data_IF_462322280740
#
_entry.id   IF_462322280740
#
_cell.length_a   1.000
_cell.length_b   1.000
_cell.length_c   1.000
_cell.angle_alpha   90.00
_cell.angle_beta   90.00
_cell.angle_gamma   90.00
#
_symmetry.space_group_name_H-M   'P 1'
#
loop_
_entity.id
_entity.type
_entity.pdbx_description
1 polymer ?
#
# COMPACT_ATOMS: atom_id res chain seq x y z
N UNK A 1 -12.64 -29.67 5.59
CA UNK A 1 -12.09 -28.51 4.75
C UNK A 1 -13.07 -27.56 5.81
N UNK A 2 -12.29 -26.38 6.35
CA UNK A 2 -13.00 -25.35 6.93
C UNK A 2 -13.82 -24.57 6.03
N UNK A 3 -15.09 -24.45 6.70
CA UNK A 3 -16.29 -23.58 5.98
C UNK A 3 -15.90 -22.70 6.69
N UNK A 4 -17.24 -21.27 6.11
CA UNK A 4 -17.45 -19.74 6.76
C UNK A 4 -18.40 -20.65 7.41
N UNK A 5 -18.74 -20.07 8.80
CA UNK A 5 -19.72 -20.18 9.60
C UNK A 5 -21.28 -19.34 9.25
N UNK A 6 -22.52 -20.11 9.53
CA UNK A 6 -23.95 -19.89 8.78
C UNK A 6 -24.24 -18.74 8.85
N UNK A 7 -24.33 -18.79 7.61
CA UNK A 7 -24.41 -17.17 7.54
C UNK A 7 -25.98 -16.40 6.63
N UNK A 8 -26.62 -15.63 6.76
CA UNK A 8 -27.81 -15.29 6.36
C UNK A 8 -27.32 -14.86 5.28
N UNK A 9 -28.37 -15.18 4.17
CA UNK A 9 -28.51 -15.11 2.06
C UNK A 9 -28.63 -13.52 2.27
N UNK A 10 -28.66 -12.31 3.15
CA UNK A 10 -28.85 -11.18 2.99
C UNK A 10 -27.45 -10.63 3.51
N UNK A 11 -26.72 -11.39 4.47
CA UNK A 11 -25.65 -10.76 4.87
C UNK A 11 -24.18 -11.39 3.72
N UNK A 12 -24.62 -13.00 3.13
CA UNK A 12 -23.85 -13.29 1.86
C UNK A 12 -23.93 -12.10 0.47
N UNK A 13 -25.04 -11.63 0.38
CA UNK A 13 -25.17 -10.54 -0.80
C UNK A 13 -24.77 -9.39 -0.54
N UNK A 14 -24.64 -8.88 0.41
CA UNK A 14 -24.47 -7.46 0.97
C UNK A 14 -22.56 -7.20 0.65
N UNK A 15 -22.15 -8.79 1.41
CA UNK A 15 -20.78 -8.68 1.77
C UNK A 15 -20.14 -9.08 0.53
N UNK A 16 -20.50 -10.00 -0.40
CA UNK A 16 -19.88 -10.07 -1.93
C UNK A 16 -20.20 -8.96 -3.19
N UNK A 17 -21.28 -8.53 -3.07
CA UNK A 17 -21.44 -7.21 -3.77
C UNK A 17 -20.73 -5.93 -3.03
N UNK A 18 -20.66 -5.92 -2.03
CA UNK A 18 -19.78 -4.72 -1.62
C UNK A 18 -18.11 -5.51 -2.12
N UNK A 19 -17.66 -6.60 -1.87
CA UNK A 19 -16.24 -7.05 -2.15
C UNK A 19 -16.20 -6.77 -3.95
N UNK A 20 -17.50 -7.18 -4.18
CA UNK A 20 -16.92 -7.11 -5.65
C UNK A 20 -16.80 -5.57 -6.41
N UNK A 21 -17.92 -4.80 -5.77
CA UNK A 21 -17.81 -3.29 -6.03
C UNK A 21 -16.83 -2.49 -5.99
N UNK A 22 -16.05 -2.69 -4.74
CA UNK A 22 -14.49 -2.57 -4.38
C UNK A 22 -13.40 -2.91 -5.33
N UNK A 23 -13.63 -4.16 -5.52
CA UNK A 23 -12.69 -5.01 -6.96
C UNK A 23 -12.77 -4.16 -8.43
N UNK A 24 -13.79 -3.89 -8.73
CA UNK A 24 -14.04 -3.08 -9.94
C UNK A 24 -13.73 -1.83 -10.11
N UNK A 25 -14.09 -0.87 -8.86
CA UNK A 25 -13.24 0.34 -8.57
C UNK A 25 -12.05 0.40 -8.26
N UNK A 26 -11.30 -0.38 -7.44
CA UNK A 26 -9.77 -0.43 -7.24
C UNK A 26 -9.22 -0.58 -8.62
N UNK A 27 -9.40 -1.90 -9.62
CA UNK A 27 -9.04 -2.36 -10.72
C UNK A 27 -9.22 -1.44 -11.74
N UNK A 28 -10.22 -0.25 -12.18
CA UNK A 28 -10.36 0.77 -13.04
C UNK A 28 -9.87 1.68 -12.52
N UNK A 29 -9.82 1.98 -11.12
CA UNK A 29 -8.76 3.58 -10.68
C UNK A 29 -7.89 3.31 -10.81
N UNK A 30 -6.93 2.26 -10.25
CA UNK A 30 -5.74 1.50 -10.47
C UNK A 30 -4.71 1.78 -11.63
N UNK A 31 -5.87 1.26 -12.36
CA UNK A 31 -5.53 0.98 -13.93
C UNK A 31 -4.87 2.46 -14.90
N UNK A 32 -6.37 3.28 -14.39
CA UNK A 32 -6.29 4.79 -14.78
C UNK A 32 -5.16 5.40 -14.05
N UNK A 33 -5.00 5.80 -13.08
CA UNK A 33 -3.32 6.36 -12.62
C UNK A 33 -2.39 5.63 -13.18
N UNK A 34 -1.93 4.19 -13.52
CA UNK A 34 -0.86 3.69 -14.43
C UNK A 34 -1.20 4.34 -15.91
N UNK A 35 -1.87 4.48 -16.37
CA UNK A 35 -2.18 5.06 -17.64
C UNK A 35 -1.70 6.48 -18.04
N UNK A 36 -2.41 6.86 -16.73
CA UNK A 36 -2.25 8.79 -16.83
C UNK A 36 -0.75 9.28 -16.68
N UNK A 37 0.00 8.13 -15.34
CA UNK A 37 1.40 8.68 -15.51
C UNK A 37 2.25 8.16 -16.99
N UNK A 38 1.78 6.94 -17.81
CA UNK A 38 2.36 6.46 -18.91
C UNK A 38 2.18 7.62 -19.95
N UNK A 39 1.07 8.29 -20.23
CA UNK A 39 0.66 9.27 -21.04
C UNK A 39 1.07 10.44 -20.77
N UNK A 40 1.27 10.79 -19.61
CA UNK A 40 1.61 12.41 -19.57
C UNK A 40 3.07 12.13 -19.17
N UNK A 41 4.00 12.49 -19.75
CA UNK A 41 5.60 12.72 -19.80
C UNK A 41 5.89 13.46 -18.70
N UNK A 42 5.13 14.75 -17.84
CA UNK A 42 5.38 16.18 -17.63
C UNK A 42 5.03 14.88 -16.17
N UNK A 43 4.10 14.04 -15.69
CA UNK A 43 3.66 13.06 -14.60
C UNK A 43 4.96 12.11 -14.65
N UNK A 44 5.99 11.90 -15.26
CA UNK A 44 7.12 11.37 -15.09
C UNK A 44 8.71 11.30 -13.91
N UNK A 45 7.66 11.97 -13.28
CA UNK A 45 8.67 12.51 -11.63
C UNK A 45 9.15 11.54 -10.84
N UNK A 46 9.94 11.16 -10.24
CA UNK A 46 10.26 10.31 -8.94
C UNK A 46 9.68 10.21 -7.92
N UNK A 47 8.28 11.03 -7.80
CA UNK A 47 7.59 11.07 -6.49
C UNK A 47 6.37 10.57 -7.40
N UNK A 48 6.02 10.32 -8.36
CA UNK A 48 5.02 9.39 -9.41
C UNK A 48 5.65 8.11 -9.47
N UNK A 49 6.75 7.83 -9.44
CA UNK A 49 7.13 6.73 -9.74
C UNK A 49 6.75 5.90 -8.21
N UNK A 50 6.51 6.05 -7.28
CA UNK A 50 5.97 5.73 -5.63
C UNK A 50 4.38 5.86 -5.99
N UNK A 51 3.89 6.57 -6.77
CA UNK A 51 2.12 6.87 -6.84
C UNK A 51 2.08 5.38 -7.79
N UNK A 52 2.76 5.18 -8.85
CA UNK A 52 2.78 3.78 -9.62
C UNK A 52 3.24 3.09 -8.86
N UNK A 53 4.27 2.40 -7.97
CA UNK A 53 4.28 1.36 -7.27
C UNK A 53 3.04 1.40 -6.45
N UNK A 54 2.67 2.01 -5.45
CA UNK A 54 1.16 1.65 -4.89
C UNK A 54 0.42 1.45 -5.61
N UNK A 55 -0.25 1.80 -6.96
CA UNK A 55 -1.34 1.35 -7.57
C UNK A 55 -0.92 0.03 -8.47
N UNK A 56 0.15 -0.08 -8.71
CA UNK A 56 1.03 -1.75 -8.70
C UNK A 56 0.64 -2.29 -8.06
N UNK A 57 0.53 -2.31 -6.33
CA UNK A 57 0.43 -2.78 -5.56
C UNK A 57 -1.27 -3.22 -4.89
N UNK A 58 -2.07 -2.28 -4.95
CA UNK A 58 -4.07 -2.18 -5.36
C UNK A 58 -4.26 -3.26 -6.35
N UNK A 59 -3.59 -2.88 -7.92
CA UNK A 59 -3.70 -4.18 -8.85
C UNK A 59 -3.85 -5.61 -8.31
N UNK A 60 -2.74 -5.80 -8.16
CA UNK A 60 -2.26 -6.79 -7.58
C UNK A 60 -3.55 -7.11 -6.52
N UNK A 61 -3.89 -6.84 -5.66
CA UNK A 61 -4.63 -6.77 -4.65
C UNK A 61 -5.90 -7.13 -5.42
N UNK A 62 -6.29 -6.41 -6.31
CA UNK A 62 -7.36 -6.65 -7.18
C UNK A 62 -7.47 -7.55 -7.80
N UNK A 63 -6.55 -8.37 -8.58
CA UNK A 63 -6.16 -9.41 -9.64
C UNK A 63 -5.99 -10.87 -8.68
N UNK A 64 -5.47 -10.61 -7.57
CA UNK A 64 -5.23 -11.66 -6.74
C UNK A 64 -5.65 -12.00 -5.20
N UNK A 65 -6.48 -11.27 -4.92
CA UNK A 65 -7.09 -10.94 -3.46
C UNK A 65 -8.21 -10.71 -3.53
N UNK A 66 -8.99 -9.88 -3.69
CA UNK A 66 -10.32 -9.24 -3.78
C UNK A 66 -11.27 -10.34 -4.73
N UNK A 67 -10.82 -10.97 -5.87
CA UNK A 67 -11.52 -12.00 -7.20
C UNK A 67 -11.96 -12.98 -5.92
N UNK A 68 -10.69 -13.70 -5.65
CA UNK A 68 -11.13 -15.22 -4.38
C UNK A 68 -12.12 -14.75 -3.62
N UNK A 69 -11.69 -13.43 -2.60
CA UNK A 69 -12.10 -13.04 -1.24
C UNK A 69 -14.26 -13.32 -1.92
N UNK A 70 -14.19 -13.04 -3.08
CA UNK A 70 -15.92 -12.25 -3.05
C UNK A 70 -16.63 -13.55 -3.91
N UNK A 71 -15.47 -14.98 -4.61
CA UNK A 71 -16.03 -16.49 -4.59
C UNK A 71 -16.40 -16.86 -3.39
N UNK A 72 -15.00 -17.02 -1.69
CA UNK A 72 -15.40 -17.44 -1.16
C UNK A 72 -16.71 -16.81 -0.39
N UNK A 73 -16.99 -15.74 0.07
CA UNK A 73 -17.60 -15.02 -0.21
C UNK A 73 -19.45 -15.67 -0.47
N UNK A 74 -19.07 -15.98 -1.78
CA UNK A 74 -20.08 -16.49 -2.44
C UNK A 74 -20.40 -18.42 -2.08
N UNK A 75 -19.48 -18.83 -2.23
CA UNK A 75 -19.26 -20.08 -2.05
C UNK A 75 -19.64 -20.95 -0.24
N UNK A 76 -19.07 -19.81 0.10
CA UNK A 76 -19.09 -20.35 1.77
C UNK A 76 -17.85 -20.87 1.87
N UNK A 77 -17.00 -21.20 1.01
CA UNK A 77 -15.56 -21.90 1.40
C UNK A 77 -14.67 -21.88 0.16
N UNK A 78 -13.14 -22.42 0.32
CA UNK A 78 -12.36 -22.28 -0.83
C UNK A 78 -12.58 -23.36 -1.68
N UNK A 79 -12.96 -23.17 -3.02
CA UNK A 79 -13.67 -23.83 -4.00
C UNK A 79 -12.03 -23.96 -5.38
N UNK A 80 -11.35 -23.11 -5.01
CA UNK A 80 -10.14 -22.88 -6.00
C UNK A 80 -9.19 -23.33 -6.08
N UNK A 81 -8.83 -24.87 -5.12
CA UNK A 81 -8.36 -25.78 -4.81
C UNK A 81 -6.92 -25.46 -3.95
N UNK A 82 -5.82 -26.37 -4.03
CA UNK A 82 -4.54 -25.54 -3.08
C UNK A 82 -3.90 -24.96 -3.85
N UNK A 83 -3.54 -25.24 -5.41
CA UNK A 83 -2.69 -24.13 -5.45
C UNK A 83 -2.81 -22.65 -5.99
N UNK A 84 -4.40 -22.40 -5.92
CA UNK A 84 -5.01 -20.90 -6.03
C UNK A 84 -4.74 -20.60 -4.62
N UNK A 85 -4.91 -21.59 -3.23
CA UNK A 85 -4.81 -21.11 -2.45
C UNK A 85 -3.20 -20.34 -1.74
N UNK A 86 -2.03 -21.19 -2.02
CA UNK A 86 -0.89 -20.67 -1.86
C UNK A 86 -0.56 -19.12 -2.43
N UNK A 87 -1.02 -18.91 -3.84
CA UNK A 87 -0.84 -17.89 -4.64
C UNK A 87 -1.56 -16.50 -3.90
N UNK A 88 -3.24 -17.00 -3.58
CA UNK A 88 -3.65 -15.95 -2.90
C UNK A 88 -2.94 -15.71 -1.57
N UNK A 89 -2.62 -16.54 -0.82
CA UNK A 89 -1.91 -16.06 0.84
C UNK A 89 -0.61 -15.40 0.39
N UNK A 90 0.54 -15.99 -0.52
CA UNK A 90 1.28 -15.30 -1.18
C UNK A 90 1.18 -13.67 -1.17
N UNK A 91 0.04 -13.27 -2.67
CA UNK A 91 -0.42 -12.18 -2.44
C UNK A 91 -0.79 -11.03 -1.51
N UNK A 92 -1.91 -11.88 -1.01
CA UNK A 92 -2.24 -11.19 0.21
C UNK A 92 -1.77 -10.67 1.07
N UNK A 93 -0.52 -11.36 2.12
CA UNK A 93 0.19 -10.79 2.92
C UNK A 93 1.41 -9.92 1.77
N UNK A 94 1.93 -10.14 0.71
CA UNK A 94 2.43 -8.99 0.15
C UNK A 94 2.45 -8.03 -0.39
N UNK A 95 0.62 -7.47 -0.54
CA UNK A 95 0.01 -6.72 -0.50
C UNK A 95 -0.02 -5.73 0.45
N UNK A 96 -0.64 -6.83 1.69
CA UNK A 96 -0.41 -6.22 3.16
C UNK A 96 1.11 -5.53 3.63
N UNK A 97 2.00 -6.15 3.51
CA UNK A 97 3.25 -5.40 3.75
C UNK A 97 3.68 -4.16 2.55
N UNK A 98 3.75 -4.13 1.42
CA UNK A 98 4.31 -3.67 0.84
C UNK A 98 3.49 -1.96 0.64
N UNK A 99 1.94 -2.18 0.38
CA UNK A 99 1.44 -0.53 0.55
C UNK A 99 1.90 -0.03 1.62
N UNK A 100 1.75 -0.04 2.92
CA UNK A 100 2.13 1.04 4.14
C UNK A 100 3.79 1.28 4.09
N UNK A 101 3.89 0.21 3.79
CA UNK A 101 6.12 0.87 3.69
C UNK A 101 6.10 1.40 2.16
N UNK A 102 5.38 1.66 1.36
CA UNK A 102 5.34 2.06 -0.16
C UNK A 102 4.51 3.84 0.32
N UNK A 103 3.45 3.64 1.00
CA UNK A 103 3.23 5.10 1.55
C UNK A 103 3.74 6.29 2.19
N UNK A 104 4.83 4.96 3.14
CA UNK A 104 6.04 5.47 4.18
C UNK A 104 7.12 6.43 3.26
N UNK A 105 7.27 5.44 2.22
CA UNK A 105 8.37 5.86 1.12
C UNK A 105 8.02 7.09 0.13
N UNK A 106 6.48 7.42 0.03
CA UNK A 106 6.13 8.44 -0.82
C UNK A 106 6.08 9.54 0.00
N UNK A 107 5.56 9.60 1.42
CA UNK A 107 5.46 10.38 2.58
C UNK A 107 6.71 10.69 2.61
N UNK A 108 8.05 10.44 2.19
CA UNK A 108 9.46 10.72 2.86
C UNK A 108 9.60 11.08 1.62
N UNK A 109 9.59 10.76 0.95
CA UNK A 109 9.57 11.22 -1.15
C UNK A 109 9.23 12.67 -1.07
N UNK A 110 8.01 12.91 -0.40
CA UNK A 110 7.19 14.58 -0.46
C UNK A 110 7.95 15.60 1.23
N UNK A 111 8.14 15.33 1.43
CA UNK A 111 8.99 15.39 2.97
C UNK A 111 10.15 15.78 1.98
N UNK A 112 10.86 15.30 1.66
CA UNK A 112 12.34 16.07 1.09
C UNK A 112 12.35 16.78 0.10
N UNK A 113 10.87 16.55 -0.84
CA UNK A 113 10.68 17.71 -2.47
C UNK A 113 10.40 18.62 -1.51
N UNK A 114 9.45 18.72 -0.68
CA UNK A 114 8.88 20.62 -0.06
C UNK A 114 9.75 20.81 0.93
N UNK A 115 10.29 20.13 1.61
CA UNK A 115 10.79 20.94 2.91
C UNK A 115 12.41 20.86 3.21
N UNK A 116 13.25 20.62 1.83
CA UNK A 116 14.37 20.85 2.09
C UNK A 116 14.94 21.19 0.18
N UNK A 117 16.26 21.59 0.48
CA UNK A 117 16.76 21.96 -0.48
C UNK A 117 16.68 21.17 -1.74
N UNK A 118 16.53 21.68 -2.79
CA UNK A 118 16.65 21.12 -4.29
C UNK A 118 17.81 19.86 -4.37
N UNK A 119 19.08 20.37 -3.44
CA UNK A 119 20.24 19.88 -3.84
C UNK A 119 20.26 18.26 -2.73
N UNK A 120 19.87 18.57 -1.91
CA UNK A 120 19.62 17.30 -0.75
C UNK A 120 18.38 16.57 -1.58
N UNK A 121 17.08 16.65 -1.64
CA UNK A 121 16.26 16.27 -2.60
C UNK A 121 16.96 15.37 -4.09
N UNK A 122 18.19 15.69 -4.93
CA UNK A 122 18.36 15.42 -5.92
C UNK A 122 19.82 14.07 -5.18
N UNK A 123 20.20 14.36 -3.99
CA UNK A 123 21.30 13.52 -3.44
C UNK A 123 20.51 12.27 -3.21
N UNK A 124 19.73 12.47 -2.62
CA UNK A 124 18.80 10.98 -1.87
C UNK A 124 17.98 10.63 -3.12
N UNK A 125 17.05 11.31 -3.88
CA UNK A 125 16.28 10.58 -4.77
C UNK A 125 16.31 10.81 -6.25
N UNK A 126 16.73 9.69 -6.69
CA UNK A 126 16.69 9.99 -8.52
C UNK A 126 15.84 8.89 -8.90
N UNK A 127 15.34 8.75 -10.21
CA UNK A 127 13.99 7.78 -10.92
C UNK A 127 15.09 6.31 -10.55
N UNK A 128 16.47 6.21 -11.32
CA UNK A 128 17.36 4.83 -11.17
C UNK A 128 16.73 4.65 -9.72
N UNK A 129 17.75 5.49 -8.33
CA UNK A 129 17.62 5.06 -6.88
C UNK A 129 16.27 4.98 -6.56
N UNK A 130 14.95 5.57 -6.91
CA UNK A 130 13.79 5.40 -6.01
C UNK A 130 12.93 4.07 -6.78
N UNK A 131 13.63 3.32 -8.46
CA UNK A 131 13.07 2.16 -8.72
C UNK A 131 14.00 1.28 -8.00
N UNK A 132 15.13 1.44 -7.68
CA UNK A 132 16.63 0.29 -6.76
C UNK A 132 15.77 0.05 -5.42
N UNK A 133 15.46 1.06 -4.57
CA UNK A 133 15.10 1.24 -3.61
C UNK A 133 13.57 0.47 -3.35
N UNK A 134 12.45 0.67 -4.22
CA UNK A 134 11.43 -0.19 -4.23
C UNK A 134 11.56 -1.30 -4.37
N UNK A 135 12.61 -1.47 -5.76
CA UNK A 135 12.70 -3.81 -5.83
C UNK A 135 13.37 -3.91 -5.09
N UNK A 136 14.26 -3.24 -3.96
CA UNK A 136 14.68 -4.10 -3.23
C UNK A 136 14.13 -4.16 -1.79
N UNK A 137 13.18 -3.07 -1.59
CA UNK A 137 12.30 -3.02 -0.24
C UNK A 137 10.93 -4.51 -0.64
N UNK A 138 10.53 -4.26 -1.76
CA UNK A 138 9.52 -5.05 -2.54
C UNK A 138 10.50 -6.62 -2.41
N UNK A 139 11.46 -6.97 -2.66
CA UNK A 139 12.09 -8.41 -2.86
C UNK A 139 12.54 -8.75 -1.63
N UNK A 140 13.05 -7.92 -0.38
CA UNK A 140 12.91 -7.92 1.21
C UNK A 140 11.60 -9.01 1.52
N UNK A 141 10.54 -7.93 1.05
CA UNK A 141 8.99 -8.45 1.49
C UNK A 141 8.61 -9.60 0.90
N UNK A 142 8.77 -9.91 0.00
CA UNK A 142 8.70 -11.49 -0.85
C UNK A 142 9.90 -12.22 -0.61
N UNK A 143 11.15 -11.89 0.02
CA UNK A 143 11.83 -12.77 0.42
C UNK A 143 11.52 -13.26 1.79
N UNK A 144 11.27 -12.39 2.71
CA UNK A 144 10.51 -12.67 4.37
C UNK A 144 9.21 -13.38 4.24
N UNK A 145 8.54 -13.25 2.84
CA UNK A 145 6.85 -14.41 3.76
C UNK A 145 7.84 -15.80 2.52
N UNK A 146 8.29 -15.94 1.62
CA UNK A 146 9.13 -17.02 0.95
C UNK A 146 10.18 -17.60 1.83
N UNK A 147 11.12 -17.20 2.51
CA UNK A 147 12.09 -17.72 3.78
C UNK A 147 10.93 -18.41 4.85
N UNK A 148 9.89 -17.25 5.22
CA UNK A 148 9.41 -18.17 6.17
C UNK A 148 8.38 -19.06 5.66
N UNK A 149 8.22 -19.56 4.75
CA UNK A 149 7.22 -20.50 4.15
C UNK A 149 8.13 -21.84 4.38
N UNK A 150 9.66 -21.11 3.60
CA UNK A 150 10.45 -22.88 2.93
C UNK A 150 11.22 -23.03 4.05
N UNK A 151 11.39 -22.22 5.40
CA UNK A 151 12.12 -22.64 6.79
C UNK A 151 10.94 -23.24 7.68
N UNK A 152 9.96 -23.47 7.32
CA UNK A 152 8.91 -24.52 8.02
C UNK A 152 8.26 -23.36 8.62
N UNK A 153 8.78 -22.24 9.23
CA UNK A 153 8.09 -21.24 10.19
C UNK A 153 6.78 -21.10 9.85
N UNK A 154 5.91 -20.97 8.56
CA UNK A 154 4.54 -20.86 8.44
C UNK A 154 4.35 -22.00 6.90
N UNK A 155 3.23 -21.83 7.34
CA UNK A 155 1.73 -22.95 6.84
C UNK A 155 1.12 -21.76 5.48
N UNK A 156 0.55 -22.17 4.45
CA UNK A 156 -0.36 -21.42 4.05
C UNK A 156 -1.39 -22.21 3.79
N UNK A 157 -2.85 -21.68 4.55
CA UNK A 157 -4.18 -22.29 4.76
C UNK A 157 -5.01 -21.05 4.72
N UNK A 158 -6.35 -21.68 4.56
CA UNK A 158 -7.55 -21.74 4.33
C UNK A 158 -8.29 -20.65 5.74
N UNK A 159 -8.27 -19.74 5.65
CA UNK A 159 -8.61 -18.99 7.62
C UNK A 159 -10.13 -18.47 7.02
N UNK A 160 -11.13 -19.24 7.16
CA UNK A 160 -12.44 -18.78 7.46
C UNK A 160 -12.86 -17.30 7.61
N UNK A 161 -12.63 -16.83 8.74
CA UNK A 161 -12.73 -15.28 9.07
C UNK A 161 -12.19 -14.39 8.34
N UNK A 162 -11.00 -14.78 7.20
CA UNK A 162 -11.08 -13.86 6.52
C UNK A 162 -11.50 -13.92 4.84
N UNK A 163 -12.02 -14.94 5.04
CA UNK A 163 -12.17 -15.43 3.51
C UNK A 163 -11.60 -15.50 2.75
N UNK A 164 -10.27 -15.67 3.34
CA UNK A 164 -8.91 -15.43 2.59
C UNK A 164 -8.23 -16.69 2.81
N UNK A 165 -6.90 -17.17 1.61
CA UNK A 165 -6.13 -17.81 2.53
C UNK A 165 -4.91 -17.18 2.67
N UNK A 166 -4.05 -17.54 4.42
CA UNK A 166 -3.27 -16.87 4.91
C UNK A 166 -2.12 -17.42 5.60
N UNK A 167 -1.54 -16.74 5.94
CA UNK A 167 -0.32 -17.84 6.52
C UNK A 167 -0.97 -18.16 8.07
N UNK A 168 -0.61 -19.46 8.38
CA UNK A 168 -0.62 -20.30 9.56
C UNK A 168 0.82 -20.37 10.27
N UNK A 169 1.24 -20.23 11.39
CA UNK A 169 1.92 -19.94 12.04
C UNK A 169 2.30 -21.81 12.88
N UNK A 170 3.00 -22.19 12.84
CA UNK A 170 3.30 -23.72 12.78
C UNK A 170 3.93 -23.89 14.61
N UNK A 171 4.55 -22.75 14.91
CA UNK A 171 4.89 -22.54 16.37
C UNK A 171 4.37 -21.42 17.34
N UNK A 172 4.39 -21.28 18.13
CA UNK A 172 3.70 -20.14 19.00
C UNK A 172 4.65 -19.13 19.23
N UNK A 173 6.16 -19.28 18.99
CA UNK A 173 7.35 -18.71 18.85
C UNK A 173 7.46 -17.66 17.79
N UNK A 174 7.11 -18.77 16.38
CA UNK A 174 7.21 -18.02 15.09
C UNK A 174 5.74 -17.22 14.94
N UNK A 175 5.10 -17.11 15.93
CA UNK A 175 3.56 -16.48 15.75
C UNK A 175 3.61 -15.15 16.42
N UNK A 176 4.77 -15.60 17.52
CA UNK A 176 4.78 -13.65 18.43
C UNK A 176 6.21 -13.29 17.35
N UNK A 177 7.18 -13.78 17.13
CA UNK A 177 8.23 -13.06 16.05
C UNK A 177 7.29 -12.62 14.85
N UNK A 178 6.15 -13.34 13.92
CA UNK A 178 6.14 -12.80 12.80
C UNK A 178 5.13 -11.20 13.58
N UNK A 179 4.25 -11.59 14.22
CA UNK A 179 3.89 -10.09 15.00
C UNK A 179 4.44 -9.17 15.55
N UNK A 180 5.13 -9.72 16.01
CA UNK A 180 6.28 -8.26 16.06
C UNK A 180 6.53 -7.92 14.89
N UNK A 181 7.25 -8.45 14.03
CA UNK A 181 8.27 -7.78 12.72
C UNK A 181 7.22 -7.24 11.90
N UNK A 182 5.69 -7.66 11.64
CA UNK A 182 4.76 -7.40 10.96
C UNK A 182 4.39 -5.79 11.47
N UNK A 183 3.83 -6.15 12.66
CA UNK A 183 3.02 -4.91 13.29
C UNK A 183 4.17 -3.95 13.40
N UNK A 184 5.44 -4.03 14.07
CA UNK A 184 6.29 -2.91 14.73
C UNK A 184 6.76 -2.81 12.86
N UNK A 185 7.49 -3.03 12.23
CA UNK A 185 8.42 -2.88 11.10
C UNK A 185 7.36 -2.69 9.46
N UNK A 186 6.61 -3.34 9.23
CA UNK A 186 5.91 -3.34 7.98
C UNK A 186 4.59 -2.49 8.35
N UNK A 187 4.30 -2.20 9.54
CA UNK A 187 2.92 -1.16 9.97
C UNK A 187 3.09 0.02 10.71
N UNK A 188 3.34 -0.14 11.85
CA UNK A 188 3.77 0.94 12.98
C UNK A 188 5.20 1.60 12.36
N UNK A 189 5.55 1.23 12.12
CA UNK A 189 7.14 2.06 11.46
C UNK A 189 6.51 3.00 10.60
N UNK A 190 5.97 2.45 9.16
CA UNK A 190 5.77 3.03 8.49
C UNK A 190 4.65 4.40 8.50
N UNK A 191 3.65 3.82 9.31
CA UNK A 191 2.52 4.91 9.64
C UNK A 191 3.20 5.59 10.41
N UNK A 192 4.17 5.81 11.40
CA UNK A 192 4.78 6.70 12.22
C UNK A 192 5.48 7.45 11.23
N UNK A 193 6.32 7.18 10.73
CA UNK A 193 7.44 7.76 9.10
C UNK A 193 6.16 8.16 8.40
N UNK A 194 5.07 8.14 8.02
CA UNK A 194 3.60 9.04 6.90
C UNK A 194 3.84 10.01 7.89
N UNK A 195 3.37 9.67 9.28
CA UNK A 195 2.60 10.65 9.59
C UNK A 195 3.56 11.80 10.51
N UNK A 196 4.60 11.54 10.47
CA UNK A 196 5.52 12.66 11.12
C UNK A 196 5.96 13.85 9.72
N UNK A 197 6.16 12.72 8.31
CA UNK A 197 6.54 13.31 7.31
C UNK A 197 5.70 14.04 6.47
N UNK A 198 4.36 13.80 6.73
CA UNK A 198 2.91 14.53 6.40
C UNK A 198 2.67 15.81 7.27
N UNK A 199 2.74 15.67 8.38
CA UNK A 199 2.76 16.73 9.66
C UNK A 199 4.25 18.16 8.91
N UNK A 200 5.16 17.71 8.56
CA UNK A 200 6.23 18.73 8.44
C UNK A 200 5.60 19.23 7.04
N UNK A 201 5.07 18.36 6.49
CA UNK A 201 4.97 19.32 5.06
C UNK A 201 3.58 19.91 4.95
N UNK A 202 2.29 19.64 6.02
CA UNK A 202 1.71 20.64 6.05
C UNK A 202 1.96 21.52 6.91
N UNK A 203 2.83 21.49 7.48
CA UNK A 203 3.52 22.82 8.60
C UNK A 203 4.12 23.98 7.56
N UNK A 204 4.58 23.44 6.53
CA UNK A 204 5.48 24.12 5.59
C UNK A 204 4.86 24.52 4.46
N UNK A 205 3.40 24.08 4.19
CA UNK A 205 2.91 24.90 3.41
C UNK A 205 1.90 25.52 3.73
N UNK A 206 1.59 25.55 5.25
CA UNK A 206 0.94 26.38 6.20
C UNK A 206 1.88 27.97 5.75
N UNK A 207 3.37 27.42 6.45
CA UNK A 207 3.75 28.95 6.36
C UNK A 207 3.95 29.31 5.00
N UNK A 208 4.28 28.60 4.04
CA UNK A 208 4.71 29.51 2.75
C UNK A 208 3.06 29.91 1.97
N UNK A 209 2.12 29.73 2.62
CA UNK A 209 0.79 30.08 2.19
C UNK A 209 0.80 31.40 3.22
N UNK A 210 0.83 31.79 3.94
CA UNK A 210 1.23 32.59 5.11
C UNK A 210 1.77 34.26 4.68
N UNK A 211 2.81 33.37 4.06
CA UNK A 211 4.30 34.49 3.83
C UNK A 211 3.80 34.87 1.93
N UNK A 212 3.21 33.88 1.70
CA UNK A 212 2.80 34.30 0.57
C UNK A 212 1.66 35.27 0.37
N UNK A 213 0.77 35.37 0.81
CA UNK A 213 -0.61 36.54 1.42
C UNK A 213 0.24 37.88 2.16
N UNK A 214 0.98 37.39 3.11
CA UNK A 214 1.55 39.21 3.29
C UNK A 214 2.29 39.59 2.20
N UNK A 215 3.08 38.32 1.31
CA UNK A 215 4.20 39.06 0.51
C UNK A 215 3.02 40.15 -0.79
N UNK A 216 1.52 39.53 -1.04
CA UNK A 216 0.46 39.92 -2.30
C UNK A 216 0.08 41.29 -1.66
N UNK A 217 -0.15 41.19 -0.31
CA UNK A 217 -0.49 42.41 0.66
C UNK A 217 -0.17 43.34 0.81
N UNK A 218 1.30 43.03 1.00
CA UNK A 218 2.95 44.11 0.54
C UNK A 218 2.77 44.74 -0.35
N UNK A 219 2.42 44.16 -1.65
CA UNK A 219 2.60 44.46 -2.88
C UNK A 219 1.49 45.18 -3.02
N UNK A 220 0.30 45.14 -2.78
CA UNK A 220 -1.10 45.50 -3.12
C UNK A 220 -1.09 47.37 -2.47
N UNK A 221 -0.40 47.31 -0.94
CA UNK A 221 -0.22 48.51 -0.16
C UNK A 221 0.67 49.70 -1.23
N UNK A 222 1.83 48.74 -1.19
CA UNK A 222 2.65 49.96 -1.86
C UNK A 222 2.10 50.55 -3.59
N UNK A 223 1.60 49.53 -4.11
CA UNK A 223 0.49 50.21 -5.47
C UNK A 223 -0.22 50.93 -5.25
N UNK A 224 -1.11 51.25 -3.62
CA UNK A 224 -2.31 52.38 -3.74
C UNK A 224 -1.39 53.69 -3.29
N UNK A 225 -0.10 53.50 -2.97
CA UNK A 225 1.06 54.96 -2.74
C UNK A 225 1.70 55.31 -4.17
N UNK A 226 1.59 55.03 -5.11
CA UNK A 226 1.86 55.63 -6.43
C UNK A 226 0.47 55.90 -7.00
#
# INVERSE_FOLDING_TARGET
>A
MADLPSRSVALTIVESGFMTALNIFSLGGNIMVCIAVYRNTRLRSTTNIYIIALAISDLLSAIFVMPFAAGVLISGRWPFGKVLCQINAFFSLFVVYVSPVTMGLTAVNRYMRICKSDMEYKRFFSPIKSRLVLAFVWGLIAGYILFSRLAGLQGFQFVPDYASCLNQHLAASSKILHYFVVVGLFFLLPLAVTIFSYRKVSRKIREHNINLAMTHQKKQKLRQQR
#
